data_IF_132713417229
#
_entry.id   IF_132713417229
#
_cell.length_a   1.000
_cell.length_b   1.000
_cell.length_c   1.000
_cell.angle_alpha   90.00
_cell.angle_beta   90.00
_cell.angle_gamma   90.00
#
_symmetry.space_group_name_H-M   'P 1'
#
loop_
_entity.id
_entity.type
_entity.pdbx_description
1 polymer ?
#
# COMPACT_ATOMS: atom_id res chain seq x y z
N UNK A 1 -6.02 5.62 -11.60
CA UNK A 1 -6.65 5.47 -10.74
C UNK A 1 -5.65 4.86 -10.13
N UNK A 2 -5.47 5.38 -8.63
CA UNK A 2 -4.02 5.14 -7.61
C UNK A 2 -4.49 3.95 -7.12
N UNK A 3 -4.69 3.28 -6.73
CA UNK A 3 -5.39 1.95 -5.95
C UNK A 3 -4.86 1.77 -4.15
N UNK A 4 -4.80 2.88 -3.61
CA UNK A 4 -4.49 2.77 -1.90
C UNK A 4 -5.34 1.88 -1.69
N UNK A 5 -4.72 1.25 -0.39
CA UNK A 5 -5.67 0.43 0.89
C UNK A 5 -5.68 1.41 2.24
N UNK A 6 -7.13 1.60 2.33
CA UNK A 6 -7.34 2.14 3.79
C UNK A 6 -7.30 0.69 4.58
N UNK A 7 -6.85 0.70 5.65
CA UNK A 7 -7.48 -0.41 6.99
C UNK A 7 -7.52 0.58 8.22
N UNK A 8 -8.87 0.84 8.65
CA UNK A 8 -9.29 1.10 9.77
C UNK A 8 -8.71 -0.14 11.15
N UNK A 9 -7.98 0.52 11.55
CA UNK A 9 -7.15 -0.22 13.24
C UNK A 9 -7.99 0.04 13.75
N UNK A 10 -9.10 -0.48 14.49
CA UNK A 10 -10.00 0.23 15.72
C UNK A 10 -9.12 -0.99 16.62
N UNK A 11 -8.28 -0.29 18.08
CA UNK A 11 -8.36 -0.69 19.47
C UNK A 11 -7.12 -2.23 18.94
N UNK A 12 -6.10 -1.86 17.71
CA UNK A 12 -4.85 -2.33 17.40
C UNK A 12 -5.52 -4.06 16.32
N UNK A 13 -6.32 -4.11 16.38
CA UNK A 13 -6.69 -5.18 15.39
C UNK A 13 -5.95 -5.66 15.00
N UNK A 14 -5.38 -5.09 14.21
CA UNK A 14 -4.55 -4.86 12.56
C UNK A 14 -3.31 -4.49 12.60
N UNK A 15 -2.63 -4.11 14.04
CA UNK A 15 -1.30 -3.97 14.27
C UNK A 15 -0.34 -5.38 13.85
N UNK A 16 -0.63 -6.70 14.49
CA UNK A 16 -0.13 -7.88 13.52
C UNK A 16 0.11 -7.96 12.49
N UNK A 17 -0.87 -7.63 11.38
CA UNK A 17 -0.87 -7.22 10.26
C UNK A 17 0.40 -6.27 9.38
N UNK A 18 0.00 -4.86 10.33
CA UNK A 18 1.05 -4.00 9.94
C UNK A 18 2.64 -4.59 10.27
N UNK A 19 2.35 -4.74 11.49
CA UNK A 19 3.81 -5.27 11.94
C UNK A 19 4.38 -6.54 11.05
N UNK A 20 3.20 -7.38 10.42
CA UNK A 20 3.86 -8.34 9.21
C UNK A 20 5.11 -7.38 8.20
N UNK A 21 4.13 -6.31 7.32
CA UNK A 21 4.60 -5.38 6.82
C UNK A 21 5.72 -4.92 6.87
N UNK A 22 6.17 -4.12 7.95
CA UNK A 22 7.31 -3.80 8.61
C UNK A 22 7.96 -4.59 8.16
N UNK A 23 7.98 -5.93 9.32
CA UNK A 23 8.99 -7.07 9.10
C UNK A 23 9.34 -7.41 7.78
N UNK A 24 8.50 -7.85 7.19
CA UNK A 24 8.69 -8.25 5.65
C UNK A 24 9.62 -6.41 4.86
N UNK A 25 9.47 -5.67 5.25
CA UNK A 25 10.07 -4.49 4.68
C UNK A 25 11.54 -4.37 5.19
N UNK A 26 11.62 -4.72 6.74
CA UNK A 26 13.06 -4.70 7.09
C UNK A 26 13.82 -5.83 6.59
N UNK A 27 13.14 -7.00 6.24
CA UNK A 27 13.91 -8.53 5.75
C UNK A 27 13.96 -8.10 4.26
N UNK A 28 13.34 -7.48 3.62
CA UNK A 28 13.82 -6.85 1.92
C UNK A 28 12.76 -7.97 1.15
N UNK A 29 12.09 -8.46 1.75
CA UNK A 29 10.62 -9.66 1.10
C UNK A 29 9.47 -8.23 0.29
N UNK A 30 9.40 -7.01 1.00
CA UNK A 30 8.45 -6.55 0.59
C UNK A 30 9.40 -4.76 0.57
N UNK A 31 9.17 -4.27 -1.32
CA UNK A 31 9.76 -3.02 -1.42
C UNK A 31 9.25 -1.90 -0.57
N UNK A 32 10.08 -0.90 -0.25
CA UNK A 32 9.72 0.22 0.66
C UNK A 32 8.31 1.28 0.31
N UNK A 33 8.74 1.11 -1.03
CA UNK A 33 7.50 2.12 -1.55
C UNK A 33 5.99 0.94 -1.88
N UNK A 34 6.10 -0.23 -1.57
CA UNK A 34 4.54 -1.00 -1.77
C UNK A 34 3.90 -0.74 0.37
N UNK A 35 4.83 -0.30 0.59
CA UNK A 35 4.60 0.03 2.60
C UNK A 35 3.50 1.27 2.22
N UNK A 36 4.07 2.76 1.31
CA UNK A 36 3.49 3.21 1.15
C UNK A 36 1.88 3.24 0.64
N UNK A 37 1.74 2.22 0.32
CA UNK A 37 0.37 1.68 -0.37
C UNK A 37 -0.93 1.55 0.48
N UNK A 38 -0.62 1.56 1.67
CA UNK A 38 -1.33 0.38 3.04
C UNK A 38 -0.96 1.76 4.38
N UNK A 39 -2.62 2.58 3.94
CA UNK A 39 -2.83 3.68 4.81
C UNK A 39 -3.66 3.34 6.07
N UNK A 40 -3.05 3.02 7.72
CA UNK A 40 -3.84 2.56 8.57
C UNK A 40 -4.44 4.13 9.11
N UNK A 41 -5.27 4.18 10.04
CA UNK A 41 -5.47 5.18 11.15
C UNK A 41 -7.03 3.97 12.31
N UNK A 42 -7.01 5.17 13.24
CA UNK A 42 -7.74 3.99 14.14
C UNK A 42 -9.48 4.61 14.08
N UNK A 43 -9.48 5.63 13.15
CA UNK A 43 -11.14 6.26 13.41
C UNK A 43 -11.46 6.28 11.36
N UNK A 44 -12.24 6.61 10.94
CA UNK A 44 -12.74 6.21 9.93
C UNK A 44 -12.18 7.69 9.40
N UNK A 45 -12.97 8.96 10.21
CA UNK A 45 -12.35 10.40 9.85
C UNK A 45 -10.76 10.35 9.31
N UNK A 46 -9.69 10.00 10.26
CA UNK A 46 -8.88 10.05 9.87
C UNK A 46 -8.25 9.15 8.95
N UNK A 47 -8.58 8.16 8.54
CA UNK A 47 -9.06 7.25 7.57
C UNK A 47 -8.74 7.94 6.21
N UNK A 48 -9.90 8.56 6.29
CA UNK A 48 -10.30 9.31 5.08
C UNK A 48 -9.35 10.31 4.67
N UNK A 49 -9.66 11.29 5.69
CA UNK A 49 -8.21 12.43 5.67
C UNK A 49 -7.06 12.61 4.80
N UNK A 50 -5.87 10.80 5.66
CA UNK A 50 -4.98 10.72 4.44
C UNK A 50 -5.11 10.39 3.51
N UNK A 51 -6.48 9.46 3.26
CA UNK A 51 -6.67 8.92 1.72
C UNK A 51 -7.05 10.34 0.89
N UNK A 52 -7.06 11.43 1.58
CA UNK A 52 -7.32 12.69 0.31
C UNK A 52 -6.03 13.11 0.63
N UNK A 53 -4.89 13.42 2.04
CA UNK A 53 -3.86 13.90 1.62
C UNK A 53 -2.89 13.40 0.99
N UNK A 54 -3.24 12.18 0.88
CA UNK A 54 -2.27 11.39 0.07
C UNK A 54 -2.34 11.70 -1.50
N UNK A 55 -0.89 12.25 -1.78
CA UNK A 55 -0.59 12.85 -2.97
C UNK A 55 0.39 11.24 -3.27
N UNK A 56 0.47 11.06 -4.65
CA UNK A 56 1.20 9.54 -5.22
C UNK A 56 2.31 9.94 -5.68
N UNK A 57 3.69 10.14 -4.73
CA UNK A 57 4.10 9.65 -5.33
C UNK A 57 4.49 8.46 -6.31
N UNK A 58 4.29 9.12 -7.92
CA UNK A 58 4.61 8.30 -8.90
C UNK A 58 5.66 7.69 -8.99
N UNK A 59 6.30 6.81 -8.04
CA UNK A 59 6.77 5.59 -8.60
C UNK A 59 6.40 5.00 -9.53
N UNK A 60 6.70 4.93 -10.72
CA UNK A 60 6.40 3.68 -12.07
C UNK A 60 6.36 2.30 -11.30
N UNK A 61 5.06 1.81 -11.25
CA UNK A 61 5.18 0.50 -10.61
C UNK A 61 4.95 -0.16 -11.83
N UNK A 62 6.22 -0.78 -12.83
CA UNK A 62 6.17 -0.92 -13.92
C UNK A 62 5.46 -0.52 -15.25
N UNK A 63 6.06 -0.44 -16.71
CA UNK A 63 5.29 0.00 -17.91
C UNK A 63 4.15 -1.14 -18.06
N UNK A 64 3.14 -0.83 -18.66
CA UNK A 64 2.10 -1.60 -19.49
C UNK A 64 2.55 -2.11 -20.21
N UNK A 65 3.45 -3.55 -20.01
CA UNK A 65 4.06 -4.23 -20.91
C UNK A 65 2.45 -5.23 -21.17
N UNK A 66 1.82 -5.14 -21.61
CA UNK A 66 0.84 -5.78 -22.54
C UNK A 66 1.73 -6.97 -23.05
N UNK A 67 0.85 -8.26 -22.11
CA UNK A 67 1.23 -9.58 -22.51
C UNK A 67 1.36 -9.76 -24.05
N UNK A 68 1.90 -8.99 -25.06
CA UNK A 68 1.54 -9.69 -26.42
C UNK A 68 2.25 -10.53 -26.85
N UNK A 69 2.23 -11.91 -26.36
CA UNK A 69 2.48 -13.03 -26.69
C UNK A 69 2.72 -13.37 -27.85
N UNK A 70 3.61 -12.56 -29.23
CA UNK A 70 3.41 -13.06 -30.56
C UNK A 70 4.10 -14.31 -30.54
N UNK A 71 2.76 -15.45 -30.67
CA UNK A 71 3.23 -17.07 -31.12
C UNK A 71 3.71 -16.63 -32.71
N UNK A 72 4.86 -17.03 -33.43
CA UNK A 72 4.81 -17.09 -34.47
C UNK A 72 4.48 -18.79 -35.18
#
# INVERSE_FOLDING_TARGET
>A
MNEQVGILNVDGYYDCLLGLFDKGVEEGFIKPSARNIVISATTAHDLLRKMEEYTPVHEQVAPRESWSTNNK
#
